data_IF_994488990313
#
_entry.id   IF_994488990313
#
_cell.length_a   1.000
_cell.length_b   1.000
_cell.length_c   1.000
_cell.angle_alpha   90.00
_cell.angle_beta   90.00
_cell.angle_gamma   90.00
#
_symmetry.space_group_name_H-M   'P 1'
#
loop_
_entity.id
_entity.type
_entity.pdbx_description
1 polymer ?
#
# COMPACT_ATOMS: atom_id res chain seq x y z
N UNK A 1 3.44 -11.60 5.24
CA UNK A 1 3.51 -10.39 4.55
C UNK A 1 1.71 -10.41 3.92
N UNK A 2 1.62 -9.00 3.48
CA UNK A 2 0.23 -8.57 3.26
C UNK A 2 0.23 -7.14 2.35
N UNK A 3 -0.32 -7.84 1.10
CA UNK A 3 -0.65 -6.40 -0.27
C UNK A 3 -1.77 -5.86 -0.09
N UNK A 4 -2.07 -4.65 0.09
CA UNK A 4 -2.92 -3.76 -0.18
C UNK A 4 -3.06 -3.13 -1.52
N UNK A 5 -4.09 -3.13 -2.56
CA UNK A 5 -4.77 -2.91 -3.21
C UNK A 5 -5.20 -1.74 -2.82
N UNK A 6 -4.42 -0.83 -4.04
CA UNK A 6 -5.43 0.51 -3.49
C UNK A 6 -5.05 1.27 -2.22
N UNK A 7 -3.97 0.81 -1.70
CA UNK A 7 -3.48 1.63 -0.44
C UNK A 7 -2.76 3.01 -0.02
N UNK A 8 -2.66 3.22 -1.26
CA UNK A 8 -2.71 5.08 -1.48
C UNK A 8 -3.69 5.47 -1.55
N UNK A 9 -5.06 5.03 -1.37
CA UNK A 9 -6.32 5.81 -0.98
C UNK A 9 -6.36 6.15 0.39
N UNK A 10 -7.56 7.20 0.33
CA UNK A 10 -8.13 6.93 1.98
C UNK A 10 -8.53 5.48 2.56
N UNK A 11 -9.20 5.27 2.57
CA UNK A 11 -9.62 3.54 3.29
C UNK A 11 -8.02 2.60 3.28
N UNK A 12 -7.36 2.79 2.29
CA UNK A 12 -6.05 1.87 2.28
C UNK A 12 -5.16 2.58 3.30
N UNK A 13 -4.92 4.04 3.32
CA UNK A 13 -4.16 4.60 4.11
C UNK A 13 -4.08 4.25 5.91
N UNK A 14 -5.34 4.05 6.06
CA UNK A 14 -5.91 3.14 7.69
C UNK A 14 -5.28 2.13 8.10
N UNK A 15 -5.95 1.02 6.41
CA UNK A 15 -5.34 -0.13 6.40
C UNK A 15 -4.00 -0.22 6.94
N UNK A 16 -3.72 0.50 6.31
CA UNK A 16 -2.15 0.11 5.59
C UNK A 16 -1.34 0.56 7.12
N UNK A 17 -1.47 1.72 7.79
CA UNK A 17 -1.03 1.83 9.50
C UNK A 17 -1.64 0.93 10.24
N UNK A 18 -2.68 0.45 10.54
CA UNK A 18 -3.24 -0.39 11.26
C UNK A 18 -2.77 -1.68 11.02
N UNK A 19 -2.05 -1.96 10.15
CA UNK A 19 -1.14 -3.52 10.16
C UNK A 19 -0.20 -3.49 10.18
N UNK A 20 0.56 -2.07 9.61
CA UNK A 20 1.90 -1.49 10.17
C UNK A 20 2.35 -1.71 11.98
N UNK A 21 1.47 -0.94 11.86
CA UNK A 21 1.59 -0.90 13.71
C UNK A 21 1.36 -1.98 14.19
N UNK A 22 0.57 -2.99 13.90
CA UNK A 22 0.19 -4.44 14.16
C UNK A 22 1.63 -5.48 13.99
N UNK A 23 2.24 -4.76 13.59
CA UNK A 23 4.02 -5.53 12.96
C UNK A 23 3.66 -6.20 11.95
N UNK A 24 2.33 -6.09 11.36
CA UNK A 24 3.12 -7.01 9.63
C UNK A 24 3.51 -6.14 8.78
N UNK A 25 4.12 -7.14 8.04
CA UNK A 25 4.82 -6.42 6.46
C UNK A 25 3.76 -6.07 5.51
N UNK A 26 3.69 -4.96 5.05
CA UNK A 26 2.55 -4.23 4.37
C UNK A 26 3.26 -4.03 3.24
N UNK A 27 2.48 -4.56 1.87
CA UNK A 27 3.46 -3.80 0.38
C UNK A 27 1.76 -3.41 -0.21
N UNK A 28 2.11 -2.04 -0.39
CA UNK A 28 0.74 -1.13 -1.52
C UNK A 28 1.27 -1.25 -2.75
N UNK A 29 -0.16 -1.78 -3.73
CA UNK A 29 -0.06 -2.02 -5.05
C UNK A 29 -0.80 -0.75 -5.48
N UNK A 30 0.13 0.32 -6.23
CA UNK A 30 -0.27 1.86 -6.70
C UNK A 30 0.13 1.71 -8.08
N UNK A 31 -0.84 2.40 -8.89
CA UNK A 31 -0.48 2.63 -10.48
C UNK A 31 0.43 4.05 -10.40
N UNK A 32 0.33 5.09 -9.46
CA UNK A 32 0.90 6.15 -9.30
C UNK A 32 1.58 5.97 -7.80
N UNK A 33 3.46 6.04 -7.78
CA UNK A 33 3.91 6.06 -6.61
C UNK A 33 4.23 7.24 -6.01
N UNK A 34 3.53 8.45 -6.70
CA UNK A 34 3.47 9.85 -5.56
C UNK A 34 2.46 9.70 -4.86
N UNK A 35 1.08 9.17 -4.48
CA UNK A 35 0.39 8.98 -4.29
C UNK A 35 0.44 7.99 -2.88
N UNK A 36 1.37 7.39 -2.47
CA UNK A 36 1.99 6.38 -1.63
C UNK A 36 2.86 7.25 -0.80
N UNK A 37 3.53 8.28 -1.15
CA UNK A 37 4.30 8.81 -0.55
C UNK A 37 4.24 8.82 0.97
N UNK A 38 2.52 9.31 1.57
CA UNK A 38 2.58 9.79 2.61
C UNK A 38 2.49 8.41 3.70
N UNK A 39 2.94 7.20 3.17
CA UNK A 39 2.93 5.70 3.66
C UNK A 39 4.20 5.94 4.75
N UNK A 40 5.17 6.46 4.48
CA UNK A 40 6.64 6.36 4.43
C UNK A 40 6.93 5.05 5.17
N UNK A 41 7.89 4.67 6.39
CA UNK A 41 7.85 2.89 6.44
C UNK A 41 7.01 2.27 6.57
N UNK A 42 5.15 2.79 6.89
CA UNK A 42 4.23 1.65 6.80
C UNK A 42 4.45 0.95 5.87
N UNK A 43 4.77 0.83 5.06
CA UNK A 43 4.39 0.19 3.51
C UNK A 43 5.69 -0.52 2.56
N UNK A 44 5.95 -0.58 1.72
CA UNK A 44 6.59 -1.00 0.53
C UNK A 44 6.09 -0.40 -0.35
N UNK A 45 5.97 0.36 -1.33
CA UNK A 45 5.17 1.14 -2.34
C UNK A 45 5.39 0.27 -3.47
N UNK A 46 4.93 -0.46 -4.31
CA UNK A 46 5.14 -1.19 -5.51
C UNK A 46 4.06 -0.51 -6.89
N UNK A 47 4.58 -0.18 -7.99
CA UNK A 47 4.14 0.19 -9.34
C UNK A 47 3.51 -1.24 -10.00
N UNK A 48 2.13 -1.27 -10.13
CA UNK A 48 1.53 -1.94 -11.11
C UNK A 48 -0.10 -1.45 -11.29
N UNK A 49 -0.84 -2.30 -12.15
CA UNK A 49 -2.06 -2.06 -12.50
C UNK A 49 -2.75 -3.51 -11.71
N UNK A 50 -3.94 -3.49 -10.66
CA UNK A 50 -4.34 -4.70 -10.28
C UNK A 50 -5.53 -5.06 -11.85
N UNK A 51 -5.80 -4.72 -12.49
CA UNK A 51 -6.24 -4.99 -13.85
C UNK A 51 -5.69 -5.51 -14.97
N UNK A 52 -4.19 -5.69 -14.43
CA UNK A 52 -3.41 -5.92 -15.46
C UNK A 52 -2.65 -7.50 -14.70
N UNK A 53 -2.72 -8.25 -15.47
CA UNK A 53 -2.36 -9.68 -14.54
C UNK A 53 -1.12 -10.40 -15.30
N UNK A 54 0.02 -9.68 -15.33
CA UNK A 54 1.08 -9.72 -15.75
C UNK A 54 1.98 -9.33 -14.70
#
# INVERSE_FOLDING_TARGET
MILVAGGSGRLGTLVVRRLAGDGHQVRVLTRDPARAVHLGDAATVMVGDVRDPA
#
